data_IF_248241088687
#
_entry.id   IF_248241088687
#
_cell.length_a   1.000
_cell.length_b   1.000
_cell.length_c   1.000
_cell.angle_alpha   90.00
_cell.angle_beta   90.00
_cell.angle_gamma   90.00
#
_symmetry.space_group_name_H-M   'P 1'
#
loop_
_entity.id
_entity.type
_entity.pdbx_description
1 polymer ?
#
# COMPACT_ATOMS: atom_id res chain seq x y z
N UNK A 1 -2.15 19.39 11.88
CA UNK A 1 -2.02 18.52 12.07
C UNK A 1 -1.98 17.58 10.34
N UNK A 2 -0.53 17.23 9.72
CA UNK A 2 -0.72 17.18 8.72
C UNK A 2 -0.87 15.86 8.22
N UNK A 3 -1.96 15.37 7.42
CA UNK A 3 -2.42 13.93 6.53
C UNK A 3 -1.26 13.12 6.61
N UNK A 4 -1.21 12.15 7.67
CA UNK A 4 -0.19 10.89 7.21
C UNK A 4 -0.78 9.71 6.78
N UNK A 5 -1.38 9.93 5.89
CA UNK A 5 -2.20 8.57 5.29
C UNK A 5 -1.55 7.19 4.83
N UNK A 6 -2.10 5.94 5.35
CA UNK A 6 -1.74 5.02 5.03
C UNK A 6 -2.65 4.01 4.16
N UNK A 7 -2.75 4.81 3.15
CA UNK A 7 -4.38 4.60 2.01
C UNK A 7 -5.83 5.24 2.75
N UNK A 8 -5.23 5.94 4.00
CA UNK A 8 -6.04 6.82 4.62
C UNK A 8 -7.25 5.85 5.95
N UNK A 9 -6.34 4.56 5.79
CA UNK A 9 -6.70 3.16 6.83
C UNK A 9 -7.79 2.56 6.34
N UNK A 10 -8.47 2.79 5.12
CA UNK A 10 -9.08 1.96 4.82
C UNK A 10 -10.45 1.62 5.42
N UNK A 11 -11.20 2.92 4.43
CA UNK A 11 -12.34 2.38 3.32
C UNK A 11 -12.57 3.78 2.72
N UNK A 12 -12.45 2.98 0.59
CA UNK A 12 -12.93 4.37 -0.22
C UNK A 12 -12.48 5.58 -0.22
N UNK A 13 -11.56 6.23 -0.25
CA UNK A 13 -11.30 7.64 -0.76
C UNK A 13 -12.07 7.66 -2.40
N UNK A 14 -13.26 8.37 -2.01
CA UNK A 14 -13.68 8.30 -3.57
C UNK A 14 -12.82 9.81 -4.12
N UNK A 15 -11.74 10.13 -3.10
CA UNK A 15 -11.19 11.35 -3.89
C UNK A 15 -9.20 11.09 -4.90
N UNK A 16 -8.87 10.48 -4.50
CA UNK A 16 -7.30 9.92 -5.28
C UNK A 16 -7.91 9.48 -6.91
N UNK A 17 -7.16 9.75 -7.55
CA UNK A 17 -7.49 9.35 -8.65
C UNK A 17 -5.67 7.72 -8.81
N UNK A 18 -7.18 6.85 -9.91
CA UNK A 18 -5.94 5.86 -10.04
C UNK A 18 -4.49 5.40 -9.73
N UNK A 19 -4.11 6.77 -10.43
CA UNK A 19 -2.72 7.08 -10.60
C UNK A 19 -2.16 7.23 -9.25
N UNK A 20 -2.84 7.93 -8.33
CA UNK A 20 -2.30 8.51 -6.95
C UNK A 20 -2.55 7.58 -6.30
N UNK A 21 -3.05 7.05 -5.69
CA UNK A 21 -3.43 5.55 -5.30
C UNK A 21 -2.04 4.64 -5.21
N UNK A 22 -1.54 4.57 -6.45
CA UNK A 22 -0.61 3.71 -6.75
C UNK A 22 0.58 4.34 -6.03
N UNK A 23 0.96 5.71 -6.67
CA UNK A 23 2.12 6.22 -5.97
C UNK A 23 1.92 6.10 -4.35
N UNK A 24 0.73 6.31 -3.68
CA UNK A 24 0.43 6.36 -2.76
C UNK A 24 0.60 5.04 -1.85
N UNK A 25 0.52 4.01 -1.97
CA UNK A 25 0.99 2.52 -2.24
C UNK A 25 2.51 2.26 -2.24
N UNK A 26 2.88 2.70 -3.28
CA UNK A 26 4.64 2.40 -3.53
C UNK A 26 4.99 3.35 -2.47
N UNK A 27 4.87 4.70 -1.80
CA UNK A 27 5.56 5.30 -0.86
C UNK A 27 5.09 4.79 0.21
N UNK A 28 4.16 4.47 0.34
CA UNK A 28 3.78 4.02 1.75
C UNK A 28 4.11 2.23 2.57
N UNK A 29 4.42 1.92 1.47
CA UNK A 29 5.38 0.44 0.93
C UNK A 29 6.86 0.74 1.19
N UNK A 30 7.52 1.76 1.45
CA UNK A 30 8.83 1.87 1.14
C UNK A 30 8.49 2.61 2.65
N UNK A 31 7.87 3.71 2.98
CA UNK A 31 7.60 3.99 4.45
C UNK A 31 7.70 2.89 5.77
N UNK A 32 7.42 1.87 5.55
CA UNK A 32 7.31 0.86 6.43
C UNK A 32 8.45 -0.52 6.16
N UNK A 33 9.27 -0.35 5.31
CA UNK A 33 9.94 -1.36 4.72
C UNK A 33 9.28 -3.10 3.93
N UNK A 34 7.72 -2.55 3.39
CA UNK A 34 7.38 -3.23 2.96
C UNK A 34 7.49 -3.44 1.50
N UNK A 35 8.27 -2.74 0.69
CA UNK A 35 8.55 -2.58 -1.07
C UNK A 35 8.99 -4.15 -1.56
N UNK A 36 9.75 -4.73 -0.59
CA UNK A 36 9.92 -6.26 -1.24
C UNK A 36 8.84 -7.18 -1.04
N UNK A 37 7.53 -7.11 0.02
CA UNK A 37 6.55 -7.98 0.08
C UNK A 37 5.68 -7.37 -1.26
N UNK A 38 5.87 -6.17 -1.38
CA UNK A 38 4.76 -5.53 -2.58
C UNK A 38 5.46 -6.34 -3.76
N UNK A 39 6.22 -6.05 -3.97
CA UNK A 39 7.25 -6.65 -5.14
C UNK A 39 6.96 -7.87 -5.36
N UNK A 40 6.98 -8.92 -4.09
CA UNK A 40 6.50 -10.66 -4.47
C UNK A 40 5.22 -10.55 -4.73
N UNK A 41 4.53 -10.11 -4.01
CA UNK A 41 3.16 -10.11 -4.23
C UNK A 41 2.92 -9.74 -6.03
N UNK A 42 3.52 -9.26 -6.33
CA UNK A 42 2.89 -8.74 -7.90
C UNK A 42 3.65 -9.53 -8.62
N UNK A 43 4.81 -10.15 -8.44
CA UNK A 43 5.48 -11.09 -9.07
C UNK A 43 4.11 -12.29 -8.98
N UNK A 44 3.91 -13.19 -7.36
CA UNK A 44 3.24 -13.86 -7.68
C UNK A 44 1.89 -13.99 -8.16
N UNK A 45 1.50 -12.45 -8.19
CA UNK A 45 0.16 -12.82 -9.25
C UNK A 45 0.18 -12.65 -10.33
N UNK A 46 1.20 -12.00 -11.23
CA UNK A 46 1.20 -11.30 -12.63
C UNK A 46 2.60 -11.74 -13.09
N UNK A 47 3.62 -12.31 -12.33
CA UNK A 47 4.80 -12.46 -12.71
C UNK A 47 5.84 -11.23 -13.59
N UNK A 48 5.29 -9.93 -12.65
CA UNK A 48 5.81 -8.27 -12.92
C UNK A 48 6.28 -8.21 -11.06
N UNK A 49 7.63 -7.35 -11.08
CA UNK A 49 7.77 -6.73 -10.08
C UNK A 49 7.23 -5.61 -9.65
N UNK A 50 7.15 -4.88 -10.92
CA UNK A 50 6.36 -3.34 -10.32
C UNK A 50 5.39 -3.86 -10.72
N UNK A 51 4.33 -2.43 -9.70
CA UNK A 51 3.13 -2.06 -9.59
C UNK A 51 2.43 -1.54 -10.91
N UNK A 52 3.45 -0.80 -10.93
CA UNK A 52 3.41 0.56 -11.97
C UNK A 52 3.43 0.21 -13.71
N UNK A 53 3.61 -0.95 -14.34
CA UNK A 53 3.77 -1.36 -15.34
C UNK A 53 2.72 -2.64 -15.32
N UNK A 54 1.64 -2.92 -14.32
CA UNK A 54 0.63 -4.05 -14.66
C UNK A 54 -0.45 -2.62 -15.21
N UNK A 55 -1.33 -3.66 -15.71
CA UNK A 55 -3.01 -2.66 -16.17
C UNK A 55 -3.72 -2.33 -14.80
N UNK A 56 -4.56 -1.07 -15.50
CA UNK A 56 -5.49 -0.79 -14.18
C UNK A 56 -5.64 -1.76 -13.20
N UNK A 57 -6.87 -2.76 -13.94
CA UNK A 57 -7.43 -3.91 -13.35
C UNK A 57 -6.47 -4.69 -12.50
N UNK A 58 -5.04 -5.07 -12.96
CA UNK A 58 -4.77 -5.39 -12.28
C UNK A 58 -3.68 -5.01 -10.60
N UNK A 59 -3.34 -3.42 -11.22
CA UNK A 59 -3.05 -2.52 -10.10
C UNK A 59 -4.29 -2.49 -8.90
N UNK A 60 -5.44 -2.28 -9.59
CA UNK A 60 -6.68 -2.66 -8.46
C UNK A 60 -6.58 -4.10 -7.25
N UNK A 61 -6.08 -4.76 -8.19
CA UNK A 61 -6.15 -6.28 -7.24
C UNK A 61 -5.11 -6.38 -6.44
N UNK A 62 -4.17 -6.26 -6.69
CA UNK A 62 -2.83 -5.83 -6.00
C UNK A 62 -3.21 -4.87 -4.81
N UNK A 63 -3.60 -3.98 -5.14
CA UNK A 63 -3.45 -2.79 -4.33
C UNK A 63 -4.67 -3.19 -3.00
N UNK A 64 -6.01 -4.22 -3.67
CA UNK A 64 -6.60 -4.62 -2.71
C UNK A 64 -6.20 -5.94 -2.05
N UNK A 65 -4.88 -7.00 -2.66
CA UNK A 65 -4.53 -8.00 -1.46
C UNK A 65 -3.64 -7.44 -0.90
N UNK A 66 -2.90 -6.22 -1.06
CA UNK A 66 -1.80 -5.41 -0.30
C UNK A 66 -2.21 -5.01 1.28
N UNK A 67 -3.35 -4.33 1.16
CA UNK A 67 -4.13 -3.44 1.96
C UNK A 67 -4.08 -4.31 3.14
N UNK A 68 -4.56 -5.33 3.35
CA UNK A 68 -4.14 -5.67 5.29
C UNK A 68 -2.63 -6.04 5.52
N UNK A 69 -1.43 -5.68 4.64
CA UNK A 69 -0.39 -5.65 4.98
C UNK A 69 0.02 -4.26 5.82
N UNK A 70 -0.42 -3.62 4.72
CA UNK A 70 -0.81 -1.82 5.38
C UNK A 70 -1.34 -1.75 6.77
N UNK A 71 -2.56 -2.39 6.87
CA UNK A 71 -2.89 -2.31 8.23
C UNK A 71 -1.99 -2.29 9.38
N UNK A 72 -1.74 -4.14 9.11
CA UNK A 72 -0.56 -4.83 10.33
C UNK A 72 0.26 -3.30 10.46
N UNK A 73 1.37 -3.04 9.65
CA UNK A 73 2.36 -2.42 9.70
C UNK A 73 1.57 -0.92 10.07
N UNK A 74 0.84 -0.60 9.85
CA UNK A 74 0.60 0.76 10.55
C UNK A 74 0.08 0.89 11.90
N UNK A 75 -0.61 -0.43 11.73
CA UNK A 75 -1.19 -0.72 13.54
C UNK A 75 0.23 -1.02 14.74
N UNK A 76 1.23 -1.90 14.16
CA UNK A 76 2.43 -1.82 14.95
C UNK A 76 3.17 -0.99 15.44
N UNK A 77 3.03 0.43 14.43
CA UNK A 77 4.18 1.69 14.40
C UNK A 77 3.68 2.37 15.69
N UNK A 78 1.74 2.29 15.26
CA UNK A 78 0.81 3.08 16.45
C UNK A 78 1.04 2.36 18.24
N UNK A 79 1.20 1.28 17.91
CA UNK A 79 1.46 0.40 19.53
C UNK A 79 3.03 1.06 20.13
N UNK A 80 4.01 0.95 19.18
CA UNK A 80 5.42 1.34 19.58
C UNK A 80 5.56 2.57 19.82
N UNK A 81 4.60 3.58 19.49
CA UNK A 81 4.66 4.87 19.52
C UNK A 81 3.88 5.37 21.14
N UNK A 82 2.89 4.31 21.32
CA UNK A 82 2.04 4.19 22.72
C UNK A 82 2.58 3.86 23.96
N UNK A 83 3.90 3.17 23.55
CA UNK A 83 4.57 2.75 24.82
C UNK A 83 5.93 3.31 24.61
N UNK A 84 6.18 4.40 24.08
CA UNK A 84 7.44 5.48 24.56
C UNK A 84 7.29 6.24 25.03
#
# INVERSE_FOLDING_TARGET
MENESALSLIWHRPTLSHKEEVLDLIKTAEKFDLITALKMMCINLYDCPYIDLLSEKQQKEVINAFRPALVLAYTQQRQEQEVA
#
